data_IF_331491105866
#
_entry.id   IF_331491105866
#
_cell.length_a   1.000
_cell.length_b   1.000
_cell.length_c   1.000
_cell.angle_alpha   90.00
_cell.angle_beta   90.00
_cell.angle_gamma   90.00
#
_symmetry.space_group_name_H-M   'P 1'
#
loop_
_entity.id
_entity.type
_entity.pdbx_description
1 polymer ?
#
# COMPACT_ATOMS: atom_id res chain seq x y z
N UNK A 1 -5.05 1.70 -17.65
CA UNK A 1 -3.53 1.38 -17.65
C UNK A 1 -2.85 0.84 -16.17
N UNK A 2 -2.37 -0.45 -16.46
CA UNK A 2 -1.46 -0.78 -15.42
C UNK A 2 -0.49 -0.01 -14.50
N UNK A 3 -0.66 0.31 -13.38
CA UNK A 3 0.46 1.17 -12.51
C UNK A 3 2.00 0.38 -12.63
N UNK A 4 2.87 1.29 -13.20
CA UNK A 4 4.74 0.44 -13.25
C UNK A 4 4.43 0.22 -11.69
N UNK A 5 5.66 -0.68 -11.90
CA UNK A 5 6.26 -1.24 -10.46
C UNK A 5 6.53 -0.15 -9.59
N UNK A 6 7.57 0.62 -10.52
CA UNK A 6 7.65 2.14 -9.30
C UNK A 6 6.16 2.96 -8.58
N UNK A 7 5.22 3.22 -9.83
CA UNK A 7 4.40 3.63 -9.01
C UNK A 7 3.15 2.48 -7.99
N UNK A 8 3.54 1.29 -7.89
CA UNK A 8 3.39 0.39 -7.03
C UNK A 8 4.24 0.88 -5.78
N UNK A 9 5.13 0.17 -6.08
CA UNK A 9 6.27 1.00 -4.60
C UNK A 9 6.19 2.02 -3.99
N UNK A 10 5.85 3.13 -4.64
CA UNK A 10 5.49 4.39 -3.86
C UNK A 10 4.16 4.17 -3.17
N UNK A 11 3.29 3.80 -3.59
CA UNK A 11 2.07 3.48 -2.94
C UNK A 11 2.48 2.37 -1.66
N UNK A 12 2.90 1.68 -1.94
CA UNK A 12 3.51 0.89 -0.54
C UNK A 12 4.13 1.46 0.23
N UNK A 13 4.91 2.16 -0.15
CA UNK A 13 5.55 3.32 1.07
C UNK A 13 4.87 3.98 1.87
N UNK A 14 3.61 4.94 1.00
CA UNK A 14 2.77 5.75 1.62
C UNK A 14 2.27 4.94 2.68
N UNK A 15 1.41 3.72 2.34
CA UNK A 15 0.94 2.90 2.96
C UNK A 15 1.45 2.31 4.44
N UNK A 16 2.63 1.96 3.85
CA UNK A 16 3.56 1.94 5.06
C UNK A 16 3.91 2.75 6.08
N UNK A 17 3.94 4.41 5.68
CA UNK A 17 3.94 5.18 6.62
C UNK A 17 3.06 5.49 7.18
N UNK A 18 1.45 5.51 6.42
CA UNK A 18 0.30 5.96 7.21
C UNK A 18 0.40 5.21 8.78
N UNK A 19 0.70 3.18 8.10
CA UNK A 19 0.28 2.89 9.40
C UNK A 19 1.58 3.51 10.56
N UNK A 20 2.66 3.06 10.28
CA UNK A 20 3.78 4.12 11.03
C UNK A 20 3.28 4.92 12.11
N UNK A 21 2.26 6.53 11.17
CA UNK A 21 2.18 7.31 11.82
C UNK A 21 0.61 7.36 12.87
N UNK A 22 0.22 5.98 13.06
CA UNK A 22 -0.77 5.49 13.14
C UNK A 22 -2.43 6.21 12.37
N UNK A 23 -1.97 6.28 11.44
CA UNK A 23 -3.56 6.84 10.68
C UNK A 23 -4.27 5.74 10.05
N UNK A 24 -3.78 4.87 9.83
CA UNK A 24 -4.54 3.27 9.56
C UNK A 24 -4.19 2.60 10.63
N UNK A 25 -4.70 1.50 10.86
CA UNK A 25 -4.50 -0.02 11.91
C UNK A 25 -3.47 -0.70 10.50
N UNK A 26 -2.99 -1.79 11.55
CA UNK A 26 -2.43 -3.03 11.19
C UNK A 26 -3.30 -3.61 9.92
N UNK A 27 -3.98 -3.64 10.56
CA UNK A 27 -5.20 -4.73 9.87
C UNK A 27 -5.84 -3.98 8.10
N UNK A 28 -5.96 -2.37 8.66
CA UNK A 28 -5.90 -1.79 7.03
C UNK A 28 -4.96 -1.70 6.45
N UNK A 29 -3.36 -1.66 6.91
CA UNK A 29 -2.13 -1.45 6.01
C UNK A 29 -2.15 -3.04 5.34
N UNK A 30 -2.62 -4.27 5.92
CA UNK A 30 -2.77 -5.93 5.24
C UNK A 30 -3.38 -5.63 3.96
N UNK A 31 -5.07 -5.14 4.49
CA UNK A 31 -5.69 -5.26 3.34
C UNK A 31 -5.47 -4.43 2.08
N UNK A 32 -5.21 -3.04 2.34
CA UNK A 32 -4.90 -2.43 1.35
C UNK A 32 -3.46 -2.95 0.45
N UNK A 33 -2.57 -3.78 1.26
CA UNK A 33 -1.11 -3.92 0.64
C UNK A 33 -1.16 -5.33 -0.22
N UNK A 34 -2.65 -5.83 0.26
CA UNK A 34 -3.00 -7.00 -0.86
C UNK A 34 -3.86 -6.44 -1.82
N UNK A 35 -4.69 -5.72 -1.58
CA UNK A 35 -5.05 -4.86 -2.89
C UNK A 35 -4.74 -4.44 -3.87
N UNK A 36 -3.05 -3.72 -3.64
CA UNK A 36 -2.51 -3.13 -4.28
C UNK A 36 -1.76 -4.26 -5.36
N UNK A 37 -1.29 -5.60 -4.08
CA UNK A 37 -0.29 -6.37 -4.76
C UNK A 37 -1.57 -7.83 -5.87
N UNK A 38 -2.52 -7.45 -5.70
CA UNK A 38 -3.80 -8.22 -6.42
C UNK A 38 -3.38 -7.97 -7.84
N UNK A 39 -3.36 -6.58 -7.99
CA UNK A 39 -2.90 -5.77 -9.60
C UNK A 39 -1.88 -6.35 -10.28
N UNK A 40 -1.20 -6.78 -9.78
CA UNK A 40 -0.06 -7.36 -10.21
C UNK A 40 0.03 -8.53 -11.18
#
# INVERSE_FOLDING_TARGET
>A
SVPSASSLEERLAVLKRLRDLGLITEEEYRSKKQQLLDRL
#
